data_IF_409924929697
#
_entry.id   IF_409924929697
#
_cell.length_a   1.000
_cell.length_b   1.000
_cell.length_c   1.000
_cell.angle_alpha   90.00
_cell.angle_beta   90.00
_cell.angle_gamma   90.00
#
_symmetry.space_group_name_H-M   'P 1'
#
loop_
_entity.id
_entity.type
_entity.pdbx_description
1 polymer ?
2 non-polymer ?
3 non-polymer ?
4 non-polymer ?
5 water ?
#
# COMPACT_ATOMS: atom_id res chain seq x y z
N UNK A 15 -22.73 30.16 4.34
CA UNK A 15 -23.14 28.79 4.63
C UNK A 15 -23.11 27.87 3.40
N UNK A 16 -22.90 26.58 3.67
CA UNK A 16 -22.93 25.51 2.68
C UNK A 16 -23.82 24.42 3.24
N UNK A 17 -25.06 24.36 2.77
CA UNK A 17 -26.03 23.40 3.26
C UNK A 17 -26.33 22.31 2.23
N UNK A 18 -25.45 22.12 1.24
CA UNK A 18 -25.76 21.19 0.17
C UNK A 18 -25.91 19.77 0.71
N UNK A 19 -24.88 19.26 1.38
CA UNK A 19 -24.91 17.85 1.71
C UNK A 19 -25.98 17.55 2.75
N UNK A 20 -26.18 18.46 3.71
CA UNK A 20 -27.17 18.26 4.77
C UNK A 20 -28.58 17.97 4.25
N UNK A 21 -28.87 18.22 2.98
CA UNK A 21 -30.22 18.02 2.45
C UNK A 21 -30.40 16.73 1.67
N UNK A 22 -29.35 15.93 1.44
CA UNK A 22 -29.52 14.66 0.75
C UNK A 22 -30.04 13.61 1.72
N UNK A 23 -31.08 12.88 1.32
CA UNK A 23 -31.69 11.89 2.21
C UNK A 23 -31.72 10.50 1.61
N UNK A 24 -31.13 10.31 0.43
CA UNK A 24 -30.95 8.99 -0.15
C UNK A 24 -29.51 8.87 -0.62
N UNK A 25 -28.97 7.67 -0.51
CA UNK A 25 -27.59 7.42 -0.88
C UNK A 25 -26.98 6.54 0.19
N UNK A 26 -25.97 5.76 -0.21
CA UNK A 26 -25.22 4.91 0.72
C UNK A 26 -23.74 5.13 0.44
N UNK A 27 -22.92 5.05 1.50
CA UNK A 27 -21.53 5.49 1.41
C UNK A 27 -20.66 4.43 2.07
N UNK A 28 -19.58 4.04 1.38
CA UNK A 28 -18.70 2.99 1.88
C UNK A 28 -17.27 3.49 1.85
N UNK A 29 -16.49 3.05 2.85
CA UNK A 29 -15.04 3.26 2.84
C UNK A 29 -14.43 2.21 1.95
N UNK A 30 -13.48 2.62 1.10
CA UNK A 30 -12.66 1.69 0.31
C UNK A 30 -11.23 1.83 0.81
N UNK A 31 -10.62 0.71 1.21
CA UNK A 31 -9.25 0.66 1.70
C UNK A 31 -8.45 -0.18 0.71
N UNK A 32 -7.41 0.41 0.11
CA UNK A 32 -6.58 -0.29 -0.86
C UNK A 32 -5.14 -0.38 -0.35
N UNK A 33 -4.50 -1.53 -0.55
CA UNK A 33 -3.07 -1.60 -0.24
C UNK A 33 -2.18 -0.98 -1.31
N UNK A 34 -2.73 -0.62 -2.48
CA UNK A 34 -1.89 -0.39 -3.64
C UNK A 34 -2.17 0.98 -4.24
N UNK A 35 -1.13 1.81 -4.30
CA UNK A 35 -1.22 3.06 -5.06
C UNK A 35 -1.41 2.78 -6.56
N UNK A 36 -0.87 1.67 -7.06
CA UNK A 36 -1.08 1.34 -8.47
C UNK A 36 -2.56 1.13 -8.76
N UNK A 37 -3.26 0.41 -7.88
CA UNK A 37 -4.68 0.15 -8.11
C UNK A 37 -5.48 1.46 -8.10
N UNK A 38 -5.16 2.37 -7.18
CA UNK A 38 -5.80 3.68 -7.20
C UNK A 38 -5.60 4.37 -8.54
N UNK A 39 -4.35 4.39 -9.02
CA UNK A 39 -4.05 5.04 -10.31
C UNK A 39 -4.84 4.39 -11.44
N UNK A 40 -4.90 3.06 -11.46
CA UNK A 40 -5.64 2.37 -12.50
C UNK A 40 -7.14 2.69 -12.43
N UNK A 41 -7.66 2.80 -11.20
CA UNK A 41 -9.09 3.10 -11.01
C UNK A 41 -9.45 4.48 -11.54
N UNK A 42 -8.60 5.47 -11.27
CA UNK A 42 -8.84 6.83 -11.74
C UNK A 42 -8.74 6.88 -13.26
N UNK A 43 -7.79 6.14 -13.82
CA UNK A 43 -7.56 6.15 -15.27
C UNK A 43 -8.71 5.51 -16.02
N UNK A 44 -9.23 4.39 -15.53
CA UNK A 44 -10.18 3.61 -16.31
C UNK A 44 -11.57 3.56 -15.70
N UNK A 45 -11.79 4.23 -14.55
CA UNK A 45 -13.11 4.29 -13.91
C UNK A 45 -13.68 2.91 -13.65
N UNK A 46 -12.86 2.05 -13.02
CA UNK A 46 -13.25 0.70 -12.64
C UNK A 46 -12.64 0.40 -11.26
N UNK A 47 -13.22 -0.57 -10.56
CA UNK A 47 -12.72 -1.04 -9.26
C UNK A 47 -13.07 -2.51 -9.10
N UNK A 48 -12.45 -3.13 -8.09
CA UNK A 48 -12.77 -4.49 -7.68
C UNK A 48 -12.41 -4.60 -6.21
N UNK A 49 -13.29 -5.24 -5.44
CA UNK A 49 -13.02 -5.43 -4.02
C UNK A 49 -12.82 -6.91 -3.77
N UNK A 50 -12.80 -7.30 -2.49
CA UNK A 50 -12.77 -8.72 -2.15
C UNK A 50 -14.11 -9.37 -2.56
N UNK A 51 -14.17 -10.69 -2.43
CA UNK A 51 -15.44 -11.39 -2.65
C UNK A 51 -16.54 -10.79 -1.76
N UNK A 52 -16.33 -10.81 -0.45
CA UNK A 52 -17.37 -10.29 0.44
C UNK A 52 -17.53 -8.78 0.28
N UNK A 53 -16.47 -8.06 -0.08
CA UNK A 53 -16.60 -6.64 -0.39
C UNK A 53 -17.46 -6.41 -1.62
N UNK A 54 -17.14 -7.10 -2.71
CA UNK A 54 -17.94 -7.02 -3.93
C UNK A 54 -19.42 -7.33 -3.66
N UNK A 55 -19.69 -8.37 -2.88
CA UNK A 55 -21.09 -8.71 -2.58
C UNK A 55 -21.78 -7.59 -1.84
N UNK A 56 -21.10 -6.95 -0.90
CA UNK A 56 -21.72 -5.90 -0.11
C UNK A 56 -22.06 -4.72 -0.99
N UNK A 57 -21.10 -4.29 -1.81
CA UNK A 57 -21.33 -3.12 -2.67
C UNK A 57 -22.40 -3.42 -3.71
N UNK A 58 -22.35 -4.62 -4.29
CA UNK A 58 -23.30 -5.01 -5.31
C UNK A 58 -24.73 -4.98 -4.77
N UNK A 59 -24.94 -5.55 -3.59
CA UNK A 59 -26.25 -5.52 -2.96
C UNK A 59 -26.73 -4.10 -2.74
N UNK A 60 -25.83 -3.22 -2.28
CA UNK A 60 -26.21 -1.82 -2.06
C UNK A 60 -26.53 -1.13 -3.37
N UNK A 61 -25.76 -1.43 -4.44
CA UNK A 61 -26.03 -0.81 -5.72
C UNK A 61 -27.38 -1.26 -6.28
N UNK A 62 -27.65 -2.57 -6.23
CA UNK A 62 -28.86 -3.10 -6.84
C UNK A 62 -30.12 -2.72 -6.06
N UNK A 63 -30.04 -2.63 -4.74
CA UNK A 63 -31.22 -2.24 -3.97
C UNK A 63 -31.44 -0.74 -3.98
N UNK A 64 -30.46 0.03 -4.44
CA UNK A 64 -30.64 1.47 -4.49
C UNK A 64 -31.49 1.87 -5.69
N UNK A 65 -31.47 1.04 -6.75
CA UNK A 65 -32.28 1.22 -7.95
C UNK A 65 -32.32 2.66 -8.43
N UNK A 66 -31.13 3.21 -8.66
CA UNK A 66 -31.02 4.55 -9.21
C UNK A 66 -31.67 5.67 -8.42
N UNK A 67 -32.16 5.38 -7.21
CA UNK A 67 -32.83 6.39 -6.37
C UNK A 67 -31.85 7.31 -5.65
N UNK A 68 -30.57 6.98 -5.65
CA UNK A 68 -29.55 7.75 -4.98
C UNK A 68 -28.20 7.16 -5.29
N UNK A 69 -27.13 7.86 -4.93
CA UNK A 69 -25.79 7.39 -5.29
C UNK A 69 -25.27 6.38 -4.30
N UNK A 70 -24.31 5.57 -4.75
CA UNK A 70 -23.47 4.80 -3.85
C UNK A 70 -22.10 5.43 -3.93
N UNK A 71 -21.66 6.09 -2.85
CA UNK A 71 -20.37 6.77 -2.87
C UNK A 71 -19.30 5.89 -2.24
N UNK A 72 -18.09 5.99 -2.79
CA UNK A 72 -16.91 5.26 -2.33
C UNK A 72 -15.89 6.28 -1.87
N UNK A 73 -15.49 6.22 -0.59
CA UNK A 73 -14.47 7.11 -0.04
C UNK A 73 -13.17 6.31 0.04
N UNK A 74 -12.18 6.65 -0.80
CA UNK A 74 -10.98 5.84 -1.02
C UNK A 74 -9.83 6.29 -0.13
N UNK A 75 -9.11 5.32 0.42
CA UNK A 75 -7.96 5.60 1.27
C UNK A 75 -6.96 4.47 1.11
N UNK A 76 -5.69 4.79 0.90
CA UNK A 76 -4.64 3.77 0.85
C UNK A 76 -4.22 3.39 2.26
N UNK A 77 -4.26 2.09 2.57
CA UNK A 77 -3.83 1.57 3.89
C UNK A 77 -2.47 2.12 4.27
N UNK A 78 -2.37 2.70 5.47
CA UNK A 78 -1.11 3.24 5.95
C UNK A 78 -0.77 4.64 5.48
N UNK A 79 -1.56 5.23 4.57
CA UNK A 79 -1.16 6.50 3.95
C UNK A 79 -1.43 7.72 4.83
N UNK A 80 -2.31 7.62 5.82
CA UNK A 80 -2.64 8.78 6.64
C UNK A 80 -3.66 9.75 6.04
N UNK A 81 -4.21 9.46 4.87
CA UNK A 81 -5.18 10.37 4.27
C UNK A 81 -6.12 9.60 3.37
N UNK A 82 -7.29 10.19 3.13
CA UNK A 82 -8.14 9.77 2.04
C UNK A 82 -7.61 10.40 0.77
N UNK A 83 -7.82 9.72 -0.37
CA UNK A 83 -7.32 10.21 -1.64
C UNK A 83 -8.42 10.60 -2.61
N UNK A 84 -9.67 10.37 -2.30
CA UNK A 84 -10.71 10.86 -3.17
C UNK A 84 -12.04 10.16 -2.98
N UNK A 85 -12.95 10.44 -3.92
CA UNK A 85 -14.33 9.96 -3.90
C UNK A 85 -14.74 9.53 -5.29
N UNK A 86 -15.46 8.42 -5.36
CA UNK A 86 -16.03 7.93 -6.61
C UNK A 86 -17.44 7.46 -6.32
N UNK A 87 -18.25 7.46 -7.37
CA UNK A 87 -19.59 6.89 -7.31
C UNK A 87 -19.57 5.55 -8.05
N UNK A 88 -20.16 4.54 -7.42
CA UNK A 88 -20.39 3.27 -8.08
C UNK A 88 -21.33 3.48 -9.27
N UNK A 89 -21.02 2.85 -10.41
CA UNK A 89 -21.79 3.12 -11.63
C UNK A 89 -22.21 1.86 -12.37
N UNK A 90 -22.10 0.70 -11.75
CA UNK A 90 -22.59 -0.54 -12.34
C UNK A 90 -22.65 -1.59 -11.25
N UNK A 91 -23.42 -2.63 -11.50
CA UNK A 91 -23.36 -3.81 -10.66
C UNK A 91 -22.01 -4.51 -10.87
N UNK A 92 -21.72 -5.48 -10.02
CA UNK A 92 -20.46 -6.22 -10.12
C UNK A 92 -20.59 -7.29 -11.20
N UNK A 93 -19.63 -7.28 -12.12
CA UNK A 93 -19.44 -8.37 -13.08
C UNK A 93 -18.39 -9.29 -12.48
N UNK A 94 -18.78 -10.53 -12.16
CA UNK A 94 -17.87 -11.38 -11.38
C UNK A 94 -16.97 -12.26 -12.23
N UNK A 95 -17.12 -12.29 -13.54
CA UNK A 95 -16.28 -13.15 -14.38
C UNK A 95 -15.64 -12.25 -15.42
N UNK A 96 -14.48 -11.71 -15.10
CA UNK A 96 -13.76 -10.81 -15.98
C UNK A 96 -12.30 -11.22 -15.98
N UNK A 97 -11.52 -10.55 -16.82
CA UNK A 97 -10.09 -10.85 -16.96
C UNK A 97 -9.38 -10.80 -15.61
N UNK A 98 -8.59 -11.82 -15.34
CA UNK A 98 -7.84 -11.89 -14.08
C UNK A 98 -6.55 -11.10 -14.17
N UNK A 99 -5.97 -10.81 -13.01
CA UNK A 99 -4.63 -10.22 -12.98
C UNK A 99 -4.51 -8.80 -13.45
N UNK A 100 -5.60 -8.04 -13.57
CA UNK A 100 -5.46 -6.64 -13.97
C UNK A 100 -5.04 -5.73 -12.82
N UNK A 101 -5.15 -6.19 -11.58
CA UNK A 101 -4.79 -5.40 -10.42
C UNK A 101 -3.42 -5.84 -9.89
N UNK A 102 -2.93 -5.12 -8.87
CA UNK A 102 -1.57 -5.32 -8.37
C UNK A 102 -1.34 -6.77 -7.96
N UNK A 103 -2.22 -7.33 -7.15
CA UNK A 103 -2.15 -8.73 -6.81
C UNK A 103 -3.27 -9.48 -7.53
N UNK A 104 -2.99 -10.72 -7.87
CA UNK A 104 -3.94 -11.51 -8.62
C UNK A 104 -4.87 -12.24 -7.65
N UNK A 106 -8.00 -11.16 -7.43
CA UNK A 106 -9.27 -10.43 -7.37
C UNK A 106 -10.18 -10.98 -8.46
N UNK A 107 -11.46 -11.16 -8.14
CA UNK A 107 -12.42 -11.75 -9.07
C UNK A 107 -13.51 -10.74 -9.41
N UNK A 108 -13.41 -10.15 -10.61
CA UNK A 108 -14.50 -9.36 -11.12
C UNK A 108 -14.16 -7.88 -11.23
N UNK A 109 -15.20 -7.09 -11.47
CA UNK A 109 -15.02 -5.70 -11.83
C UNK A 109 -16.35 -4.98 -11.76
N UNK A 110 -16.34 -3.73 -11.31
CA UNK A 110 -17.50 -2.86 -11.50
C UNK A 110 -17.02 -1.50 -11.94
N UNK A 111 -17.92 -0.76 -12.59
CA UNK A 111 -17.64 0.59 -13.03
C UNK A 111 -17.82 1.57 -11.89
N UNK A 112 -16.97 2.59 -11.87
CA UNK A 112 -17.14 3.72 -10.98
C UNK A 112 -17.01 4.98 -11.82
N UNK A 113 -17.22 6.12 -11.17
CA UNK A 113 -16.89 7.41 -11.78
C UNK A 113 -16.23 8.23 -10.69
N UNK A 114 -14.94 8.49 -10.82
CA UNK A 114 -14.27 9.32 -9.82
C UNK A 114 -14.76 10.74 -9.98
N UNK A 115 -15.25 11.31 -8.88
CA UNK A 115 -15.78 12.66 -8.88
C UNK A 115 -14.95 13.61 -8.05
N UNK A 116 -13.95 13.12 -7.34
CA UNK A 116 -13.04 13.96 -6.55
C UNK A 116 -11.73 13.22 -6.29
N UNK A 117 -10.62 13.85 -6.67
CA UNK A 117 -9.28 13.31 -6.43
C UNK A 117 -8.50 14.37 -5.68
N UNK A 118 -8.33 14.18 -4.37
CA UNK A 118 -7.70 15.14 -3.48
C UNK A 118 -7.30 14.41 -2.20
N UNK A 119 -6.09 14.64 -1.71
CA UNK A 119 -5.67 14.09 -0.43
C UNK A 119 -6.27 14.90 0.71
N UNK A 120 -6.96 14.21 1.61
CA UNK A 120 -7.57 14.84 2.79
C UNK A 120 -6.99 14.14 4.02
N UNK A 121 -6.18 14.83 4.82
CA UNK A 121 -5.56 14.20 5.99
C UNK A 121 -6.60 13.56 6.90
N UNK A 122 -6.17 12.48 7.56
CA UNK A 122 -7.04 11.83 8.53
C UNK A 122 -7.36 12.76 9.70
N UNK A 123 -6.46 13.69 10.00
CA UNK A 123 -6.71 14.65 11.07
C UNK A 123 -8.00 15.43 10.82
N UNK A 124 -8.30 15.74 9.56
CA UNK A 124 -9.53 16.46 9.24
C UNK A 124 -10.77 15.62 9.53
N UNK A 125 -10.64 14.29 9.61
CA UNK A 125 -11.78 13.40 9.64
C UNK A 125 -11.91 12.56 10.90
N UNK A 126 -10.86 12.44 11.71
CA UNK A 126 -10.85 11.45 12.78
C UNK A 126 -11.85 11.75 13.90
N UNK A 127 -12.44 12.94 13.94
CA UNK A 127 -13.43 13.19 14.98
C UNK A 127 -14.82 12.66 14.62
N UNK A 128 -15.03 12.22 13.38
CA UNK A 128 -16.31 11.66 12.98
C UNK A 128 -16.27 10.17 13.29
N UNK A 129 -17.20 9.70 14.12
CA UNK A 129 -17.17 8.31 14.56
C UNK A 129 -18.37 7.55 14.01
N UNK A 130 -18.21 6.23 13.81
CA UNK A 130 -19.23 5.40 13.20
C UNK A 130 -19.97 4.62 14.28
N UNK A 131 -21.24 4.99 14.53
CA UNK A 131 -22.00 4.27 15.54
C UNK A 131 -22.22 2.81 15.16
N UNK A 132 -22.15 2.47 13.87
CA UNK A 132 -22.28 1.10 13.43
C UNK A 132 -20.97 0.32 13.47
N UNK A 133 -19.88 0.94 13.93
CA UNK A 133 -18.56 0.29 14.05
C UNK A 133 -17.94 0.68 15.39
N UNK A 134 -18.68 0.41 16.48
CA UNK A 134 -18.19 0.54 17.86
C UNK A 134 -17.70 1.95 18.16
N UNK A 135 -18.25 2.94 17.46
CA UNK A 135 -17.93 4.35 17.65
C UNK A 135 -16.48 4.67 17.32
N UNK A 136 -15.84 3.80 16.52
CA UNK A 136 -14.49 4.06 16.08
C UNK A 136 -14.45 5.22 15.07
N UNK A 137 -13.35 5.96 15.01
CA UNK A 137 -13.23 7.02 14.00
C UNK A 137 -13.37 6.45 12.59
N UNK A 138 -14.05 7.21 11.74
CA UNK A 138 -14.21 6.80 10.35
C UNK A 138 -12.86 6.52 9.70
N UNK A 139 -11.80 7.18 10.18
CA UNK A 139 -10.42 7.00 9.72
C UNK A 139 -9.80 5.67 10.17
N UNK A 140 -10.48 4.89 11.01
CA UNK A 140 -10.01 3.58 11.43
C UNK A 140 -10.86 2.45 10.85
N UNK A 141 -11.41 2.67 9.65
CA UNK A 141 -12.33 1.72 9.05
C UNK A 141 -11.57 0.68 8.22
N UNK A 142 -12.19 -0.47 8.05
CA UNK A 142 -11.75 -1.53 7.16
C UNK A 142 -12.40 -1.35 5.80
N UNK A 143 -11.89 -2.10 4.82
CA UNK A 143 -12.44 -2.05 3.47
C UNK A 143 -13.94 -2.39 3.46
N UNK A 144 -14.70 -1.57 2.74
CA UNK A 144 -16.16 -1.63 2.56
C UNK A 144 -16.95 -1.53 3.88
N UNK A 145 -16.35 -0.91 4.89
CA UNK A 145 -17.11 -0.38 6.02
C UNK A 145 -18.18 0.59 5.52
N UNK A 146 -19.46 0.32 5.79
CA UNK A 146 -20.48 1.30 5.43
C UNK A 146 -20.52 2.44 6.45
N UNK A 147 -20.87 3.64 5.98
CA UNK A 147 -20.91 4.85 6.79
C UNK A 147 -22.36 5.29 6.93
N UNK A 148 -22.87 5.51 8.14
CA UNK A 148 -24.26 6.01 8.27
C UNK A 148 -24.41 7.34 7.55
N UNK A 149 -25.58 7.55 6.98
CA UNK A 149 -25.74 8.67 6.04
C UNK A 149 -25.50 10.00 6.73
N UNK A 150 -25.92 10.15 7.99
CA UNK A 150 -25.71 11.43 8.65
C UNK A 150 -24.22 11.70 8.93
N UNK A 151 -23.44 10.65 9.16
CA UNK A 151 -21.99 10.82 9.27
C UNK A 151 -21.36 11.04 7.89
N UNK A 152 -21.87 10.32 6.88
CA UNK A 152 -21.36 10.49 5.52
C UNK A 152 -21.51 11.94 5.05
N UNK A 153 -22.65 12.56 5.38
CA UNK A 153 -22.86 13.97 5.01
C UNK A 153 -21.76 14.83 5.61
N UNK A 154 -21.39 14.58 6.85
CA UNK A 154 -20.32 15.34 7.50
C UNK A 154 -18.99 15.09 6.82
N UNK A 155 -18.68 13.83 6.49
CA UNK A 155 -17.42 13.51 5.82
C UNK A 155 -17.35 14.18 4.46
N UNK A 156 -18.42 14.05 3.66
CA UNK A 156 -18.42 14.67 2.34
C UNK A 156 -18.17 16.17 2.43
N UNK A 157 -18.78 16.83 3.40
CA UNK A 157 -18.61 18.28 3.49
C UNK A 157 -17.17 18.64 3.83
N UNK A 158 -16.53 17.88 4.73
CA UNK A 158 -15.13 18.15 5.04
C UNK A 158 -14.24 17.89 3.83
N UNK A 159 -14.49 16.82 3.10
CA UNK A 159 -13.64 16.53 1.95
C UNK A 159 -13.78 17.63 0.90
N UNK A 160 -15.03 18.06 0.65
CA UNK A 160 -15.26 19.10 -0.35
C UNK A 160 -14.67 20.43 0.09
N UNK A 161 -14.58 20.69 1.40
CA UNK A 161 -14.11 21.97 1.94
C UNK A 161 -12.60 22.02 2.14
N UNK A 162 -11.88 20.91 2.01
CA UNK A 162 -10.48 20.91 2.37
C UNK A 162 -9.64 21.58 1.29
N UNK A 163 -8.62 22.33 1.73
CA UNK A 163 -7.74 23.07 0.80
C UNK A 163 -6.28 22.69 0.98
N UNK B 15 19.26 -23.16 1.58
CA UNK B 15 20.51 -23.76 1.16
C UNK B 15 21.67 -22.97 1.74
N UNK B 16 22.59 -23.69 2.39
CA UNK B 16 23.84 -23.06 2.81
C UNK B 16 24.77 -22.83 1.65
N UNK B 17 24.30 -22.98 0.41
CA UNK B 17 25.08 -22.52 -0.73
C UNK B 17 25.03 -21.01 -0.88
N UNK B 18 24.14 -20.36 -0.15
CA UNK B 18 23.88 -18.93 -0.30
C UNK B 18 24.19 -18.19 0.98
N UNK B 19 24.90 -17.07 0.86
CA UNK B 19 25.16 -16.14 1.96
C UNK B 19 25.88 -16.80 3.13
N UNK B 20 26.62 -17.87 2.88
CA UNK B 20 27.42 -18.46 3.93
C UNK B 20 28.60 -17.59 4.33
N UNK B 21 28.93 -16.57 3.52
CA UNK B 21 30.01 -15.62 3.82
C UNK B 21 29.46 -14.20 3.68
N UNK B 22 28.87 -13.69 4.76
CA UNK B 22 28.48 -12.28 4.85
C UNK B 22 28.77 -11.80 6.27
N UNK B 23 30.05 -11.89 6.66
CA UNK B 23 30.44 -11.68 8.05
C UNK B 23 30.00 -10.31 8.56
N UNK B 24 30.16 -9.26 7.75
CA UNK B 24 29.75 -7.93 8.16
C UNK B 24 28.47 -7.51 7.43
N UNK B 25 28.08 -6.27 7.60
CA UNK B 25 27.02 -5.73 6.79
C UNK B 25 25.64 -5.97 7.36
N UNK B 26 24.67 -5.30 6.75
CA UNK B 26 23.41 -4.99 7.39
C UNK B 26 22.27 -5.19 6.40
N UNK B 27 21.08 -5.46 6.94
CA UNK B 27 19.96 -5.87 6.11
C UNK B 27 18.72 -5.09 6.55
N UNK B 28 17.98 -4.54 5.59
CA UNK B 28 16.84 -3.70 5.88
C UNK B 28 15.64 -4.23 5.11
N UNK B 29 14.46 -4.08 5.71
CA UNK B 29 13.20 -4.35 5.04
C UNK B 29 12.85 -3.15 4.16
N UNK B 30 12.43 -3.40 2.92
CA UNK B 30 11.86 -2.36 2.07
C UNK B 30 10.40 -2.71 1.84
N UNK B 31 9.48 -1.79 2.15
CA UNK B 31 8.06 -1.99 1.90
C UNK B 31 7.58 -0.97 0.87
N UNK B 32 6.89 -1.43 -0.17
CA UNK B 32 6.44 -0.53 -1.24
C UNK B 32 4.93 -0.64 -1.42
N UNK B 33 4.29 0.51 -1.68
CA UNK B 33 2.88 0.53 -2.03
C UNK B 33 2.67 0.41 -3.54
N UNK B 34 3.72 0.10 -4.32
CA UNK B 34 3.61 0.14 -5.77
C UNK B 34 4.42 -0.98 -6.41
N UNK B 35 3.71 -1.96 -6.98
CA UNK B 35 4.33 -2.97 -7.85
C UNK B 35 5.08 -2.32 -9.00
N UNK B 36 4.49 -1.29 -9.62
CA UNK B 36 5.16 -0.61 -10.74
C UNK B 36 6.52 -0.07 -10.33
N UNK B 37 6.61 0.56 -9.16
CA UNK B 37 7.91 1.05 -8.70
C UNK B 37 8.91 -0.10 -8.54
N UNK B 38 8.46 -1.24 -8.03
CA UNK B 38 9.37 -2.39 -7.92
C UNK B 38 9.87 -2.80 -9.29
N UNK B 39 8.96 -2.86 -10.27
CA UNK B 39 9.34 -3.28 -11.61
C UNK B 39 10.35 -2.30 -12.19
N UNK B 40 10.17 -1.01 -11.92
CA UNK B 40 11.12 0.00 -12.38
C UNK B 40 12.46 -0.16 -11.70
N UNK B 41 12.46 -0.44 -10.39
CA UNK B 41 13.68 -0.73 -9.64
C UNK B 41 14.44 -1.88 -10.25
N UNK B 42 13.72 -2.94 -10.62
CA UNK B 42 14.38 -4.13 -11.17
C UNK B 42 14.95 -3.80 -12.54
N UNK B 43 14.22 -3.00 -13.32
CA UNK B 43 14.65 -2.68 -14.67
C UNK B 43 15.89 -1.79 -14.65
N UNK B 44 15.91 -0.75 -13.80
CA UNK B 44 17.00 0.22 -13.83
C UNK B 44 17.96 0.13 -12.65
N UNK B 45 17.78 -0.85 -11.74
CA UNK B 45 18.71 -1.03 -10.62
C UNK B 45 18.87 0.26 -9.82
N UNK B 46 17.73 0.85 -9.43
CA UNK B 46 17.68 2.04 -8.60
C UNK B 46 16.50 1.96 -7.65
N UNK B 47 16.56 2.77 -6.59
CA UNK B 47 15.46 2.86 -5.64
C UNK B 47 15.48 4.23 -4.99
N UNK B 48 14.39 4.56 -4.33
CA UNK B 48 14.28 5.76 -3.51
C UNK B 48 13.34 5.46 -2.36
N UNK B 49 13.72 5.85 -1.14
CA UNK B 49 12.88 5.62 0.03
C UNK B 49 12.22 6.93 0.44
N UNK B 50 11.63 6.93 1.63
CA UNK B 50 11.13 8.16 2.23
C UNK B 50 12.31 9.04 2.66
N UNK B 51 12.00 10.27 3.07
CA UNK B 51 13.04 11.14 3.64
C UNK B 51 13.73 10.45 4.82
N UNK B 52 12.93 9.92 5.76
CA UNK B 52 13.51 9.24 6.91
C UNK B 52 14.21 7.94 6.50
N UNK B 53 13.59 7.15 5.62
CA UNK B 53 14.23 5.91 5.20
C UNK B 53 15.51 6.13 4.42
N UNK B 54 15.53 7.13 3.54
CA UNK B 54 16.76 7.42 2.79
C UNK B 54 17.89 7.75 3.75
N UNK B 55 17.63 8.62 4.71
CA UNK B 55 18.64 8.96 5.71
C UNK B 55 19.13 7.71 6.42
N UNK B 56 18.22 6.84 6.82
CA UNK B 56 18.66 5.65 7.54
C UNK B 56 19.50 4.73 6.66
N UNK B 57 19.11 4.52 5.40
CA UNK B 57 19.92 3.65 4.55
C UNK B 57 21.23 4.34 4.18
N UNK B 58 21.18 5.67 4.00
CA UNK B 58 22.39 6.40 3.65
C UNK B 58 23.44 6.26 4.76
N UNK B 59 23.03 6.46 6.02
CA UNK B 59 23.95 6.28 7.14
C UNK B 59 24.54 4.87 7.16
N UNK B 60 23.71 3.84 6.97
CA UNK B 60 24.22 2.48 7.03
C UNK B 60 25.22 2.21 5.91
N UNK B 61 24.89 2.63 4.68
CA UNK B 61 25.78 2.40 3.56
C UNK B 61 27.15 3.03 3.79
N UNK B 62 27.17 4.29 4.20
CA UNK B 62 28.44 5.00 4.34
C UNK B 62 29.26 4.46 5.51
N UNK B 63 28.60 4.18 6.64
CA UNK B 63 29.32 3.66 7.80
C UNK B 63 29.89 2.28 7.53
N UNK B 64 29.29 1.56 6.58
CA UNK B 64 29.89 0.33 6.09
C UNK B 64 31.24 0.59 5.41
N UNK B 65 31.35 1.70 4.69
CA UNK B 65 32.56 2.09 3.94
C UNK B 65 33.19 0.91 3.21
N UNK B 66 32.36 0.17 2.46
CA UNK B 66 32.84 -0.92 1.62
C UNK B 66 33.19 -2.20 2.34
N UNK B 67 33.19 -2.22 3.67
CA UNK B 67 33.64 -3.40 4.42
C UNK B 67 32.69 -4.59 4.29
N UNK B 68 31.45 -4.38 3.83
CA UNK B 68 30.50 -5.46 3.71
C UNK B 68 29.23 -5.00 3.01
N UNK B 69 28.30 -5.92 2.75
CA UNK B 69 27.11 -5.58 1.96
C UNK B 69 25.97 -4.99 2.78
N UNK B 70 25.19 -4.12 2.13
CA UNK B 70 23.89 -3.71 2.65
C UNK B 70 22.85 -4.39 1.79
N UNK B 71 22.03 -5.26 2.39
CA UNK B 71 21.03 -6.00 1.64
C UNK B 71 19.64 -5.42 1.91
N UNK B 72 18.76 -5.52 0.92
CA UNK B 72 17.41 -4.98 1.00
C UNK B 72 16.44 -6.10 0.69
N UNK B 73 15.52 -6.35 1.61
CA UNK B 73 14.52 -7.39 1.45
C UNK B 73 13.22 -6.71 1.05
N UNK B 74 12.78 -6.91 -0.20
CA UNK B 74 11.67 -6.15 -0.75
C UNK B 74 10.34 -6.89 -0.55
N UNK B 75 9.29 -6.13 -0.22
CA UNK B 75 7.95 -6.72 -0.13
C UNK B 75 6.91 -5.65 -0.44
N UNK B 76 5.95 -5.98 -1.30
CA UNK B 76 4.86 -5.06 -1.63
C UNK B 76 3.80 -5.13 -0.53
N UNK B 77 3.43 -3.97 0.00
CA UNK B 77 2.40 -3.91 1.05
C UNK B 77 1.14 -4.64 0.63
N UNK B 78 0.66 -5.50 1.54
CA UNK B 78 -0.56 -6.25 1.29
C UNK B 78 -0.42 -7.42 0.36
N UNK B 79 0.78 -7.70 -0.16
CA UNK B 79 0.92 -8.76 -1.15
C UNK B 79 0.96 -10.16 -0.53
N UNK B 80 1.18 -10.26 0.76
CA UNK B 80 1.36 -11.56 1.39
C UNK B 80 2.65 -12.28 1.05
N UNK B 81 3.57 -11.63 0.34
CA UNK B 81 4.84 -12.28 -0.01
C UNK B 81 5.94 -11.25 -0.16
N UNK B 82 7.18 -11.68 0.10
CA UNK B 82 8.33 -10.88 -0.26
C UNK B 82 8.60 -11.09 -1.74
N UNK B 83 9.20 -10.09 -2.40
CA UNK B 83 9.39 -10.22 -3.84
C UNK B 83 10.84 -10.26 -4.28
N UNK B 84 11.80 -10.12 -3.37
CA UNK B 84 13.16 -10.45 -3.73
C UNK B 84 14.16 -9.67 -2.90
N UNK B 85 15.39 -9.62 -3.40
CA UNK B 85 16.53 -9.15 -2.62
C UNK B 85 17.40 -8.28 -3.51
N UNK B 86 17.91 -7.17 -2.97
CA UNK B 86 18.84 -6.32 -3.69
C UNK B 86 19.91 -5.84 -2.74
N UNK B 87 21.08 -5.49 -3.29
CA UNK B 87 22.15 -4.86 -2.53
C UNK B 87 22.19 -3.37 -2.85
N UNK B 88 22.23 -2.54 -1.81
CA UNK B 88 22.66 -1.15 -1.99
C UNK B 88 24.00 -1.07 -2.68
N UNK B 89 24.10 -0.17 -3.66
CA UNK B 89 25.34 -0.05 -4.42
C UNK B 89 25.80 1.40 -4.54
N UNK B 90 25.16 2.35 -3.88
CA UNK B 90 25.65 3.72 -3.83
C UNK B 90 25.04 4.43 -2.64
N UNK B 91 25.63 5.55 -2.27
CA UNK B 91 25.00 6.44 -1.32
C UNK B 91 23.76 7.07 -1.94
N UNK B 92 23.01 7.79 -1.11
CA UNK B 92 21.79 8.45 -1.57
C UNK B 92 22.16 9.76 -2.23
N UNK B 93 21.71 9.96 -3.47
CA UNK B 93 21.81 11.25 -4.15
C UNK B 93 20.48 11.96 -3.97
N UNK B 94 20.49 13.08 -3.23
CA UNK B 94 19.23 13.72 -2.87
C UNK B 94 18.71 14.70 -3.92
N UNK B 95 19.49 15.01 -4.94
CA UNK B 95 19.10 16.01 -5.95
C UNK B 95 19.09 15.34 -7.32
N UNK B 96 17.94 14.76 -7.70
CA UNK B 96 17.79 14.04 -8.96
C UNK B 96 16.45 14.39 -9.60
N UNK B 97 16.27 13.92 -10.83
CA UNK B 97 15.02 14.15 -11.57
C UNK B 97 13.81 13.76 -10.75
N UNK B 98 12.84 14.66 -10.65
CA UNK B 98 11.63 14.35 -9.91
C UNK B 98 10.62 13.61 -10.80
N UNK B 99 9.59 13.07 -10.16
CA UNK B 99 8.48 12.47 -10.87
C UNK B 99 8.80 11.23 -11.67
N UNK B 100 9.87 10.51 -11.35
CA UNK B 100 10.20 9.31 -12.11
C UNK B 100 9.50 8.06 -11.60
N UNK B 101 8.94 8.10 -10.40
CA UNK B 101 8.24 6.97 -9.82
C UNK B 101 6.74 7.17 -10.00
N UNK B 102 5.97 6.23 -9.44
CA UNK B 102 4.54 6.22 -9.67
C UNK B 102 3.89 7.49 -9.12
N UNK B 103 4.37 7.99 -8.00
CA UNK B 103 3.96 9.27 -7.45
C UNK B 103 5.17 10.20 -7.31
N UNK B 104 4.91 11.51 -7.19
CA UNK B 104 5.96 12.52 -7.08
C UNK B 104 6.49 12.72 -5.68
N UNK B 105 5.93 12.08 -4.68
CA UNK B 105 6.31 12.31 -3.29
C UNK B 105 7.75 11.89 -2.99
N UNK B 106 8.55 11.55 -3.99
CA UNK B 106 9.86 10.94 -3.79
C UNK B 106 10.99 11.87 -4.24
N UNK B 107 12.02 11.96 -3.42
CA UNK B 107 13.14 12.86 -3.67
C UNK B 107 14.42 12.04 -3.56
N UNK B 108 15.10 11.85 -4.67
CA UNK B 108 16.43 11.27 -4.63
C UNK B 108 16.46 9.87 -5.21
N UNK B 109 17.64 9.27 -5.12
CA UNK B 109 17.89 8.01 -5.80
C UNK B 109 19.16 7.41 -5.22
N UNK B 110 19.18 6.07 -5.13
CA UNK B 110 20.44 5.36 -4.96
C UNK B 110 20.42 4.12 -5.82
N UNK B 111 21.62 3.64 -6.16
CA UNK B 111 21.76 2.45 -6.96
C UNK B 111 21.56 1.20 -6.11
N UNK B 112 20.99 0.17 -6.73
CA UNK B 112 20.91 -1.16 -6.15
C UNK B 112 21.38 -2.13 -7.21
N UNK B 113 21.63 -3.37 -6.80
CA UNK B 113 21.75 -4.47 -7.75
C UNK B 113 20.83 -5.58 -7.26
N UNK B 114 19.82 -5.90 -8.06
CA UNK B 114 18.91 -6.97 -7.67
C UNK B 114 19.60 -8.31 -7.81
N UNK B 115 19.41 -9.14 -6.79
CA UNK B 115 20.05 -10.44 -6.68
C UNK B 115 19.04 -11.55 -6.94
N UNK B 116 17.89 -11.48 -6.27
CA UNK B 116 16.81 -12.42 -6.46
C UNK B 116 15.57 -11.61 -6.80
N UNK B 117 14.84 -12.02 -7.83
CA UNK B 117 13.49 -11.55 -8.09
C UNK B 117 12.61 -12.80 -8.06
N UNK B 118 11.86 -12.96 -6.98
CA UNK B 118 11.04 -14.14 -6.78
C UNK B 118 10.09 -13.88 -5.63
N UNK B 119 8.86 -14.38 -5.76
CA UNK B 119 7.86 -14.23 -4.72
C UNK B 119 7.99 -15.37 -3.73
N UNK B 120 8.14 -15.03 -2.47
CA UNK B 120 8.25 -15.98 -1.38
C UNK B 120 7.10 -15.73 -0.43
N UNK B 121 6.18 -16.69 -0.25
CA UNK B 121 5.05 -16.49 0.66
C UNK B 121 5.51 -16.10 2.07
N UNK B 122 4.73 -15.22 2.71
CA UNK B 122 5.09 -14.84 4.06
C UNK B 122 5.04 -16.02 5.02
N UNK B 123 4.27 -17.05 4.69
CA UNK B 123 4.24 -18.26 5.52
C UNK B 123 5.62 -18.88 5.68
N UNK B 124 6.46 -18.78 4.65
CA UNK B 124 7.82 -19.30 4.70
C UNK B 124 8.69 -18.52 5.66
N UNK B 125 8.31 -17.29 6.03
CA UNK B 125 9.20 -16.41 6.75
C UNK B 125 8.66 -15.94 8.09
N UNK B 126 7.38 -16.17 8.37
CA UNK B 126 6.72 -15.51 9.48
C UNK B 126 7.20 -16.02 10.84
N UNK B 127 7.90 -17.15 10.88
CA UNK B 127 8.41 -17.67 12.14
C UNK B 127 9.62 -16.90 12.66
N UNK B 128 10.27 -16.12 11.80
CA UNK B 128 11.48 -15.40 12.15
C UNK B 128 11.09 -14.09 12.81
N UNK B 129 11.54 -13.89 14.05
CA UNK B 129 11.12 -12.72 14.80
C UNK B 129 12.32 -11.81 15.01
N UNK B 130 12.03 -10.52 15.15
CA UNK B 130 13.06 -9.51 15.28
C UNK B 130 13.18 -9.13 16.74
N UNK B 131 14.30 -9.47 17.36
CA UNK B 131 14.50 -9.08 18.76
C UNK B 131 14.60 -7.57 18.91
N UNK B 132 14.93 -6.84 17.84
CA UNK B 132 14.97 -5.38 17.91
C UNK B 132 13.62 -4.74 17.57
N UNK B 133 12.60 -5.52 17.24
CA UNK B 133 11.26 -4.96 16.98
C UNK B 133 10.23 -5.70 17.83
N UNK B 134 10.42 -5.66 19.15
CA UNK B 134 9.46 -6.24 20.11
C UNK B 134 9.17 -7.70 19.82
N UNK B 135 10.13 -8.40 19.21
CA UNK B 135 9.99 -9.82 18.88
C UNK B 135 8.86 -10.05 17.85
N UNK B 136 8.47 -9.02 17.07
CA UNK B 136 7.46 -9.22 16.03
C UNK B 136 8.01 -10.04 14.87
N UNK B 137 7.16 -10.80 14.19
CA UNK B 137 7.60 -11.53 13.01
C UNK B 137 8.20 -10.57 11.98
N UNK B 138 9.18 -11.07 11.23
CA UNK B 138 9.85 -10.21 10.25
C UNK B 138 8.86 -9.76 9.17
N UNK B 139 7.81 -10.54 8.94
CA UNK B 139 6.79 -10.24 7.93
C UNK B 139 5.83 -9.13 8.35
N UNK B 140 5.98 -8.59 9.56
CA UNK B 140 5.17 -7.48 10.05
C UNK B 140 6.00 -6.22 10.19
N UNK B 141 7.07 -6.13 9.41
CA UNK B 141 7.97 -5.00 9.48
C UNK B 141 7.46 -3.84 8.64
N UNK B 142 7.84 -2.64 9.05
CA UNK B 142 7.65 -1.44 8.26
C UNK B 142 8.86 -1.17 7.37
N UNK B 143 8.71 -0.20 6.47
CA UNK B 143 9.78 0.20 5.56
C UNK B 143 11.04 0.59 6.34
N UNK B 144 12.19 0.08 5.86
CA UNK B 144 13.54 0.31 6.39
C UNK B 144 13.70 -0.13 7.85
N UNK B 145 12.85 -1.04 8.33
CA UNK B 145 13.15 -1.81 9.55
C UNK B 145 14.46 -2.59 9.38
N UNK B 146 15.42 -2.34 10.27
CA UNK B 146 16.68 -3.09 10.18
C UNK B 146 16.50 -4.48 10.80
N UNK B 147 17.15 -5.47 10.20
CA UNK B 147 17.04 -6.87 10.61
C UNK B 147 18.36 -7.29 11.27
N UNK B 148 18.33 -7.89 12.46
CA UNK B 148 19.57 -8.45 13.02
C UNK B 148 20.23 -9.46 12.08
N UNK B 149 21.57 -9.42 12.04
CA UNK B 149 22.31 -10.16 11.03
C UNK B 149 21.96 -11.65 11.03
N UNK B 150 21.80 -12.26 12.21
CA UNK B 150 21.54 -13.69 12.22
C UNK B 150 20.13 -14.00 11.73
N UNK B 151 19.15 -13.15 12.06
CA UNK B 151 17.82 -13.32 11.46
C UNK B 151 17.86 -13.04 9.97
N UNK B 152 18.62 -12.01 9.59
CA UNK B 152 18.72 -11.64 8.19
C UNK B 152 19.27 -12.78 7.37
N UNK B 153 20.31 -13.44 7.87
CA UNK B 153 20.87 -14.61 7.19
C UNK B 153 19.79 -15.68 6.97
N UNK B 154 18.96 -15.94 7.98
CA UNK B 154 17.90 -16.94 7.82
C UNK B 154 16.91 -16.54 6.72
N UNK B 155 16.52 -15.26 6.69
CA UNK B 155 15.57 -14.80 5.67
C UNK B 155 16.23 -14.90 4.29
N UNK B 156 17.44 -14.36 4.16
CA UNK B 156 18.16 -14.43 2.88
C UNK B 156 18.26 -15.86 2.36
N UNK B 157 18.57 -16.83 3.24
CA UNK B 157 18.70 -18.20 2.76
C UNK B 157 17.37 -18.80 2.34
N UNK B 158 16.31 -18.55 3.11
CA UNK B 158 15.00 -19.05 2.72
C UNK B 158 14.62 -18.52 1.34
N UNK B 159 14.78 -17.22 1.15
CA UNK B 159 14.42 -16.62 -0.14
C UNK B 159 15.27 -17.21 -1.26
N UNK B 160 16.59 -17.26 -1.04
CA UNK B 160 17.50 -17.79 -2.05
C UNK B 160 17.08 -19.19 -2.50
N UNK B 161 16.71 -20.05 -1.56
CA UNK B 161 16.49 -21.45 -1.87
C UNK B 161 15.03 -21.81 -2.15
N UNK B 162 14.09 -20.88 -2.01
CA UNK B 162 12.68 -21.21 -2.20
C UNK B 162 12.40 -21.60 -3.64
N UNK B 163 11.60 -22.64 -3.81
CA UNK B 163 11.19 -23.09 -5.14
C UNK B 163 9.68 -23.36 -5.18
#
# INVERSE_FOLDING_TARGET
MGSSYHHHHHHSSGENLYFQHMKHGRVFIIKSYSEDDIHRSIKYNIWCSTEHGNKRLDAAYRSMNGKGPVYLLFSVNGSGHFCGVAEMKSAVDYNTCAGVWSQDKWKGRFDVRWIFVKDVPNSQLRHIRLENNENKPVTNSRDTQEVPLEKAKQVLKIIASYKHTTS
MGSSYHHHHHHSSGENLYFQHMKHGRVFIIKSYSEDDIHRSIKYNIWCSTEHGNKRLDAAYRSMNGKGPVYLLFSVNGSGHFCGVAEMKSAVDYNTCAGVWSQDKWKGRFDVRWIFVKDVPNSQLRHIRLENNENKPVTNSRDTQEVPLEKAKQVLKIIASYKHTTS
#
